data_IF_293749354969
#
_entry.id   IF_293749354969
#
_cell.length_a   1.000
_cell.length_b   1.000
_cell.length_c   1.000
_cell.angle_alpha   90.00
_cell.angle_beta   90.00
_cell.angle_gamma   90.00
#
_symmetry.space_group_name_H-M   'P 1'
#
loop_
_entity.id
_entity.type
_entity.pdbx_description
1 polymer ?
#
# COMPACT_ATOMS: atom_id res chain seq x y z
N UNK A 1 -7.84 40.53 38.64
CA UNK A 1 -8.72 40.02 37.78
C UNK A 1 -7.74 38.69 36.55
N UNK A 2 -7.85 38.26 36.76
CA UNK A 2 -6.56 36.69 36.03
C UNK A 2 -7.31 36.37 34.55
N UNK A 3 -6.99 36.85 33.46
CA UNK A 3 -7.18 36.17 31.95
C UNK A 3 -6.10 35.45 31.82
N UNK A 4 -6.49 34.37 31.73
CA UNK A 4 -5.74 32.68 31.21
C UNK A 4 -6.43 32.39 30.26
N UNK A 5 -5.56 32.88 28.56
CA UNK A 5 -6.05 32.54 27.43
C UNK A 5 -5.91 30.84 27.19
N UNK A 6 -6.27 29.83 26.87
CA UNK A 6 -6.52 28.52 27.04
C UNK A 6 -6.56 28.58 25.60
N UNK A 7 -5.27 28.05 24.80
CA UNK A 7 -5.04 27.73 23.40
C UNK A 7 -5.38 26.16 23.16
N UNK A 8 -6.75 25.83 22.57
CA UNK A 8 -7.12 24.58 22.51
C UNK A 8 -6.71 24.71 20.93
N UNK A 9 -5.52 23.47 20.79
CA UNK A 9 -5.13 22.83 19.94
C UNK A 9 -6.13 21.76 18.97
N UNK A 10 -6.69 21.94 18.31
CA UNK A 10 -7.60 20.95 17.88
C UNK A 10 -6.77 20.04 16.55
N UNK A 11 -6.18 19.05 16.69
CA UNK A 11 -5.92 18.05 15.82
C UNK A 11 -7.06 17.44 15.18
N UNK A 12 -7.47 18.61 14.24
CA UNK A 12 -8.48 16.78 13.26
C UNK A 12 -7.64 16.44 12.25
N UNK A 13 -7.76 15.01 12.78
CA UNK A 13 -7.28 13.73 12.29
C UNK A 13 -8.30 13.69 11.15
N UNK A 14 -7.64 13.94 10.02
CA UNK A 14 -8.77 13.51 8.87
C UNK A 14 -8.30 12.11 8.95
N UNK A 15 -8.84 10.52 8.80
CA UNK A 15 -9.07 9.53 8.49
C UNK A 15 -9.71 9.30 7.22
N UNK A 16 -8.90 9.32 6.27
CA UNK A 16 -8.83 8.42 5.00
C UNK A 16 -9.19 7.19 5.22
N UNK A 17 -10.10 6.31 4.70
CA UNK A 17 -10.66 5.05 4.40
C UNK A 17 -9.74 4.51 3.62
N UNK A 18 -9.03 3.35 4.19
CA UNK A 18 -7.73 2.59 3.88
C UNK A 18 -8.58 1.42 3.04
N UNK A 19 -8.75 1.50 1.54
CA UNK A 19 -9.40 0.45 0.89
C UNK A 19 -7.96 -0.48 0.68
N UNK A 20 -8.05 -1.33 1.59
CA UNK A 20 -7.04 -2.64 1.48
C UNK A 20 -8.20 -3.88 0.80
N UNK A 21 -7.38 -3.93 -0.57
CA UNK A 21 -8.02 -5.05 -1.66
C UNK A 21 -7.22 -6.23 -1.37
N UNK A 22 -7.89 -7.07 -1.64
CA UNK A 22 -7.45 -8.74 -2.08
C UNK A 22 -8.20 -9.62 -2.83
N UNK A 23 -7.81 -10.04 -3.61
CA UNK A 23 -7.91 -10.96 -5.28
C UNK A 23 -7.38 -12.09 -5.14
N UNK A 24 -7.83 -13.06 -6.00
CA UNK A 24 -7.16 -14.70 -6.25
C UNK A 24 -7.18 -13.77 -7.59
N UNK A 25 -5.90 -14.13 -8.32
CA UNK A 25 -5.43 -13.44 -10.03
C UNK A 25 -4.42 -14.34 -10.29
N UNK A 26 -4.32 -14.58 -11.30
CA UNK A 26 -3.52 -15.43 -12.25
C UNK A 26 -2.62 -16.80 -11.24
N UNK A 27 -3.86 -17.27 -10.50
CA UNK A 27 -3.35 -18.72 -9.62
C UNK A 27 -2.92 -18.58 -8.45
N UNK A 28 -3.10 -17.00 -8.02
CA UNK A 28 -2.36 -16.77 -6.55
C UNK A 28 -3.01 -15.53 -5.78
N UNK A 29 -2.61 -15.49 -4.64
CA UNK A 29 -3.35 -14.37 -3.59
C UNK A 29 -2.70 -12.82 -4.25
N UNK A 30 -3.29 -12.24 -4.00
CA UNK A 30 -2.82 -10.66 -4.37
C UNK A 30 -3.66 -9.79 -3.25
N UNK A 31 -2.87 -9.04 -2.62
CA UNK A 31 -3.22 -7.87 -1.36
C UNK A 31 -2.65 -6.66 -1.92
N UNK A 32 -3.50 -5.47 -2.14
CA UNK A 32 -2.88 -4.11 -2.93
C UNK A 32 -4.40 -2.82 -2.04
N UNK A 33 -3.05 -2.16 -2.32
CA UNK A 33 -3.83 -0.91 -1.96
C UNK A 33 -2.81 0.23 -0.71
N UNK A 34 -3.98 0.93 -0.05
CA UNK A 34 -3.08 2.23 0.88
C UNK A 34 -3.34 1.25 2.20
N UNK A 35 -1.74 1.70 2.32
CA UNK A 35 -1.25 1.07 4.47
C UNK A 35 -2.11 1.76 5.38
N UNK A 36 -2.64 0.94 6.17
CA UNK A 36 -3.53 1.31 7.06
C UNK A 36 -3.32 2.95 7.77
N UNK A 37 -1.78 3.39 7.39
CA UNK A 37 -1.72 4.70 8.35
C UNK A 37 -1.61 5.94 7.27
N UNK A 38 -2.41 5.25 5.94
CA UNK A 38 -2.34 6.12 4.57
C UNK A 38 -0.86 7.12 4.36
N UNK A 39 0.25 6.57 4.19
CA UNK A 39 1.33 6.62 3.94
C UNK A 39 2.01 6.42 2.84
N UNK A 40 1.50 5.26 2.40
CA UNK A 40 2.27 4.70 1.43
C UNK A 40 1.19 3.79 0.30
N UNK A 41 1.76 3.22 -1.07
CA UNK A 41 0.95 2.32 -1.16
C UNK A 41 1.61 0.74 -1.58
N UNK A 42 1.21 -0.17 -1.90
CA UNK A 42 1.68 -1.79 -1.72
C UNK A 42 0.94 -2.57 -2.82
N UNK A 43 1.54 -3.90 -3.05
CA UNK A 43 1.43 -4.72 -4.14
C UNK A 43 2.18 -5.60 -3.20
N UNK A 44 1.27 -6.89 -2.66
CA UNK A 44 1.23 -7.95 -2.46
C UNK A 44 0.72 -9.43 -3.31
N UNK A 45 1.84 -10.07 -3.61
CA UNK A 45 1.55 -11.26 -4.46
C UNK A 45 2.10 -12.43 -3.69
N UNK A 46 1.23 -13.60 -3.76
CA UNK A 46 1.79 -14.73 -3.47
C UNK A 46 1.27 -15.56 -4.12
N UNK A 47 2.08 -16.65 -4.76
CA UNK A 47 1.65 -17.72 -5.47
C UNK A 47 2.69 -18.90 -5.42
N UNK A 48 1.94 -20.16 -4.74
CA UNK A 48 2.69 -21.53 -4.48
C UNK A 48 3.32 -22.42 -5.41
N UNK A 49 3.05 -22.57 -6.22
CA UNK A 49 3.75 -23.41 -7.51
C UNK A 49 4.20 -22.20 -8.57
N UNK A 50 4.55 -20.94 -8.97
CA UNK A 50 5.24 -20.43 -9.69
C UNK A 50 5.99 -19.13 -9.38
N UNK A 51 7.12 -18.80 -10.47
CA UNK A 51 7.70 -17.37 -9.71
C UNK A 51 7.04 -16.45 -9.91
N UNK A 52 6.59 -15.56 -9.12
CA UNK A 52 5.72 -14.29 -9.37
C UNK A 52 6.68 -13.08 -8.81
N UNK A 53 5.91 -12.17 -9.24
CA UNK A 53 6.42 -10.62 -8.96
C UNK A 53 5.26 -9.80 -8.96
N UNK A 54 5.47 -8.64 -7.83
CA UNK A 54 4.55 -8.10 -7.49
C UNK A 54 5.24 -6.20 -7.51
N UNK A 55 4.06 -5.18 -7.99
CA UNK A 55 4.37 -3.98 -8.60
C UNK A 55 3.82 -3.29 -7.99
N UNK A 56 4.12 -2.33 -7.52
CA UNK A 56 3.81 -0.44 -7.08
C UNK A 56 4.05 0.49 -7.86
N UNK A 57 3.09 1.75 -8.89
CA UNK A 57 3.62 2.53 -9.46
C UNK A 57 3.01 3.69 -8.58
N UNK A 58 3.81 4.87 -8.78
CA UNK A 58 3.05 6.45 -8.66
C UNK A 58 4.02 7.11 -10.07
N UNK A 59 3.35 8.30 -9.93
CA UNK A 59 3.97 9.09 -10.65
C UNK A 59 5.34 9.34 -10.59
N UNK A 60 6.03 9.58 -10.24
CA UNK A 60 7.38 9.59 -9.80
C UNK A 60 8.35 8.09 -9.77
N UNK A 61 7.81 7.39 -9.27
CA UNK A 61 8.73 5.72 -9.19
C UNK A 61 7.64 4.51 -8.83
N UNK A 62 8.70 3.31 -9.39
CA UNK A 62 7.62 1.92 -9.58
C UNK A 62 8.47 0.90 -8.70
N UNK A 63 8.65 0.44 -8.00
CA UNK A 63 9.20 -0.54 -7.46
C UNK A 63 8.33 -2.01 -7.71
N UNK A 64 9.23 -3.03 -8.48
CA UNK A 64 9.16 -4.60 -8.37
C UNK A 64 9.64 -5.30 -7.35
N UNK A 65 9.07 -6.24 -7.21
CA UNK A 65 10.05 -7.37 -6.23
C UNK A 65 9.16 -8.84 -7.26
N UNK A 66 10.38 -9.48 -7.23
CA UNK A 66 10.41 -10.73 -7.88
C UNK A 66 10.39 -11.48 -6.62
N UNK A 67 9.73 -12.49 -6.83
CA UNK A 67 10.18 -13.91 -5.65
C UNK A 67 9.87 -15.47 -6.31
N UNK A 68 10.61 -16.87 -6.06
CA UNK A 68 10.42 -17.78 -6.22
C UNK A 68 8.70 -18.49 -5.59
N UNK A 69 8.28 -19.25 -5.89
CA UNK A 69 7.08 -19.50 -5.74
C UNK A 69 7.17 -20.12 -4.08
N UNK A 70 5.93 -19.98 -3.25
CA UNK A 70 5.70 -19.80 -1.78
C UNK A 70 6.47 -18.88 -1.12
N UNK A 71 6.57 -18.21 -1.52
CA UNK A 71 7.48 -16.83 -0.64
C UNK A 71 6.59 -15.46 -1.27
N UNK A 72 5.89 -14.40 -0.95
CA UNK A 72 5.31 -13.12 -1.18
C UNK A 72 6.18 -12.46 -1.15
N UNK A 73 5.98 -12.05 -2.69
CA UNK A 73 6.48 -11.05 -3.19
C UNK A 73 6.05 -9.17 -2.77
N UNK A 74 6.75 -8.44 -2.24
CA UNK A 74 6.31 -7.65 -1.36
C UNK A 74 6.75 -6.52 -2.13
N UNK A 75 5.73 -5.24 -2.63
CA UNK A 75 6.27 -3.93 -2.88
C UNK A 75 5.62 -2.79 -2.17
N UNK A 76 6.18 -2.09 -2.09
CA UNK A 76 5.83 -1.03 -1.40
C UNK A 76 6.38 0.59 -2.08
N UNK A 77 5.58 1.88 -1.69
CA UNK A 77 6.41 3.21 -1.71
C UNK A 77 5.37 4.20 -1.15
N UNK A 78 6.28 4.50 0.32
CA UNK A 78 6.19 6.02 0.87
C UNK A 78 5.64 7.06 0.17
N UNK A 79 4.07 7.42 0.13
CA UNK A 79 3.62 8.57 -0.33
C UNK A 79 2.48 9.23 0.38
N UNK A 80 2.61 10.48 0.29
CA UNK A 80 1.43 10.92 1.57
C UNK A 80 1.26 12.36 0.68
N UNK A 81 0.24 12.54 0.39
CA UNK A 81 -1.23 11.33 0.14
C UNK A 81 -1.11 10.29 -0.75
N UNK A 82 -1.52 9.50 -0.45
CA UNK A 82 -0.97 8.45 -1.32
C UNK A 82 -1.77 7.81 -2.68
N UNK A 83 -2.22 9.58 -3.30
CA UNK A 83 -2.73 9.48 -4.70
C UNK A 83 -1.78 9.07 -5.76
N UNK A 84 -2.80 8.99 -6.90
CA UNK A 84 -2.24 8.20 -8.27
C UNK A 84 -1.29 6.88 -7.86
N UNK A 85 -1.63 5.80 -7.11
CA UNK A 85 -0.85 4.71 -7.09
C UNK A 85 -1.57 3.62 -8.31
N UNK A 86 -0.51 2.53 -8.99
CA UNK A 86 -1.29 1.69 -9.06
C UNK A 86 -0.57 0.54 -8.79
N UNK A 87 -1.43 -0.20 -9.10
CA UNK A 87 -0.81 -1.75 -8.24
C UNK A 87 -0.58 -3.14 -9.48
N UNK A 88 0.16 -3.76 -9.49
CA UNK A 88 0.21 -4.79 -10.48
C UNK A 88 0.88 -6.02 -9.83
N UNK A 89 0.24 -7.48 -10.42
CA UNK A 89 0.95 -8.41 -10.40
C UNK A 89 1.50 -9.18 -11.87
N UNK A 90 2.01 -10.06 -11.03
CA UNK A 90 2.33 -11.21 -12.56
C UNK A 90 3.04 -12.37 -12.16
N UNK A 91 2.61 -13.44 -12.90
CA UNK A 91 2.71 -14.87 -13.02
C UNK A 91 3.72 -15.50 -14.12
N UNK A 92 4.59 -15.95 -13.72
CA UNK A 92 5.81 -16.62 -15.00
C UNK A 92 5.82 -17.70 -14.84
#
# INVERSE_FOLDING_TARGET
MKKKLASIFAVASFVVPTVALAADVGGGEWHYGVGYTGTYGYSNYYHETKKHSATVSSDTKTVTVTQKKVIWAKASITKIPPTGMNYYWKTF
#
